data_IF_618792820362
#
_entry.id   IF_618792820362
#
_cell.length_a   1.000
_cell.length_b   1.000
_cell.length_c   1.000
_cell.angle_alpha   90.00
_cell.angle_beta   90.00
_cell.angle_gamma   90.00
#
_symmetry.space_group_name_H-M   'P 1'
#
loop_
_entity.id
_entity.type
_entity.pdbx_description
1 polymer ?
#
# COMPACT_ATOMS: atom_id res chain seq x y z
N UNK A 1 -10.38 10.75 -12.64
CA UNK A 1 -9.40 9.38 -12.39
C UNK A 1 -8.63 10.18 -10.87
N UNK A 2 -8.22 9.58 -10.05
CA UNK A 2 -7.15 10.09 -8.86
C UNK A 2 -6.49 8.73 -8.57
N UNK A 3 -5.02 8.97 -8.41
CA UNK A 3 -4.03 8.01 -8.14
C UNK A 3 -3.49 8.57 -6.47
N UNK A 4 -3.92 7.39 -5.57
CA UNK A 4 -3.58 7.62 -3.98
C UNK A 4 -2.04 6.95 -3.92
N UNK A 5 -1.16 7.26 -3.27
CA UNK A 5 0.16 6.86 -2.75
C UNK A 5 -0.33 6.62 -1.33
N UNK A 6 -0.54 5.28 -0.75
CA UNK A 6 -1.09 5.27 0.24
C UNK A 6 0.30 4.39 1.49
N UNK A 7 0.69 5.09 2.20
CA UNK A 7 1.51 4.44 3.18
C UNK A 7 0.92 3.67 4.26
N UNK A 8 1.64 2.26 3.91
CA UNK A 8 1.15 0.78 5.07
C UNK A 8 2.24 0.51 5.24
N UNK A 9 1.73 -1.03 6.15
CA UNK A 9 2.34 -1.61 6.89
C UNK A 9 3.91 -1.07 8.01
N UNK A 10 4.42 -1.73 8.40
CA UNK A 10 5.77 -1.21 9.13
C UNK A 10 6.52 -0.35 8.68
N UNK A 11 6.96 0.77 9.37
CA UNK A 11 7.82 1.86 8.96
C UNK A 11 8.77 1.61 10.63
N UNK A 12 9.33 3.07 10.46
CA UNK A 12 10.18 3.34 11.29
C UNK A 12 10.05 3.17 12.50
N UNK A 13 9.08 4.17 12.77
CA UNK A 13 7.85 4.05 13.81
C UNK A 13 7.38 2.91 14.29
N UNK A 14 6.57 2.05 13.74
CA UNK A 14 5.78 0.83 14.09
C UNK A 14 6.30 -0.18 13.51
N UNK A 15 6.51 -0.97 14.23
CA UNK A 15 7.29 -2.21 13.45
C UNK A 15 8.72 -2.45 13.34
N UNK A 16 9.20 -1.14 13.43
CA UNK A 16 10.52 -1.01 13.04
C UNK A 16 11.66 -1.67 12.50
N UNK A 17 11.37 -2.28 12.23
CA UNK A 17 12.01 -3.07 10.35
C UNK A 17 11.40 -3.40 9.29
N UNK A 18 11.98 -3.65 8.21
CA UNK A 18 11.40 -3.60 6.63
C UNK A 18 10.55 -4.56 6.27
N UNK A 19 9.77 -4.57 5.23
CA UNK A 19 8.66 -5.64 5.04
C UNK A 19 10.35 -6.16 3.86
N UNK A 20 10.02 -7.65 3.66
CA UNK A 20 10.68 -8.30 2.53
C UNK A 20 10.96 -8.09 1.13
N UNK A 21 12.01 -8.32 0.16
CA UNK A 21 11.67 -8.43 -1.14
C UNK A 21 12.41 -10.03 -0.96
N UNK A 22 12.35 -11.27 -1.30
CA UNK A 22 12.54 -11.98 -1.40
C UNK A 22 13.50 -12.18 -2.84
N UNK A 23 14.26 -13.11 -2.89
CA UNK A 23 14.67 -13.49 -3.99
C UNK A 23 14.65 -13.63 -5.55
N UNK A 24 13.40 -14.37 -5.31
CA UNK A 24 12.86 -14.21 -6.85
C UNK A 24 11.96 -13.14 -6.44
N UNK A 25 11.86 -11.90 -6.46
CA UNK A 25 11.41 -11.01 -6.46
C UNK A 25 10.03 -10.85 -5.63
N UNK A 26 9.69 -11.72 -4.85
CA UNK A 26 8.23 -11.62 -3.91
C UNK A 26 8.31 -11.06 -2.85
N UNK A 27 7.12 -10.05 -3.30
CA UNK A 27 7.32 -8.96 -1.93
C UNK A 27 6.03 -9.53 -1.24
N UNK A 28 6.73 -8.92 -0.15
CA UNK A 28 5.98 -9.45 1.40
C UNK A 28 5.49 -8.42 2.07
N UNK A 29 4.69 -7.67 1.95
CA UNK A 29 4.11 -6.59 2.86
C UNK A 29 3.92 -7.17 4.79
N UNK A 30 4.27 -6.79 5.52
CA UNK A 30 4.10 -6.20 7.01
C UNK A 30 3.15 -5.92 7.52
N UNK A 31 1.82 -5.98 8.11
CA UNK A 31 0.84 -6.03 8.35
C UNK A 31 1.26 -4.72 9.34
N UNK A 32 0.02 -3.80 9.61
CA UNK A 32 0.49 -2.97 11.02
C UNK A 32 0.71 -2.96 12.54
N UNK A 33 1.36 -3.22 13.23
CA UNK A 33 0.91 -3.64 14.56
C UNK A 33 0.10 -2.41 15.44
N UNK A 34 -0.50 -3.18 16.12
CA UNK A 34 -1.89 -2.43 16.51
C UNK A 34 -2.22 -3.10 18.34
N UNK A 35 -2.96 -2.64 18.64
CA UNK A 35 -3.59 -3.20 19.98
C UNK A 35 -4.21 -3.95 20.11
N UNK A 36 -5.07 -3.65 18.78
CA UNK A 36 -6.47 -4.64 18.15
C UNK A 36 -6.27 -5.04 17.32
N UNK A 37 -7.28 -6.17 16.56
CA UNK A 37 -6.58 -6.78 15.23
C UNK A 37 -6.43 -8.39 15.61
N UNK A 38 -6.30 -9.29 14.39
CA UNK A 38 -5.56 -10.05 14.81
C UNK A 38 -4.12 -11.06 14.97
N UNK A 39 -3.84 -11.82 15.53
CA UNK A 39 -2.77 -12.66 15.59
C UNK A 39 -2.07 -12.50 14.31
N UNK A 40 -0.88 -12.21 14.48
CA UNK A 40 0.70 -12.15 13.18
C UNK A 40 0.48 -13.88 12.69
N UNK A 41 0.37 -14.66 13.74
CA UNK A 41 0.46 -16.06 13.65
C UNK A 41 -0.94 -16.63 12.35
N UNK A 42 -2.12 -15.89 12.78
CA UNK A 42 -3.10 -16.50 11.95
C UNK A 42 -2.86 -15.80 10.28
N UNK A 43 -1.91 -15.22 10.23
CA UNK A 43 -1.82 -14.41 8.46
C UNK A 43 -0.70 -15.51 7.86
N UNK A 44 -0.96 -15.75 7.02
CA UNK A 44 -0.23 -16.70 5.61
C UNK A 44 0.24 -15.88 4.64
N UNK A 45 1.75 -16.58 4.47
CA UNK A 45 2.57 -15.86 3.35
C UNK A 45 2.91 -16.94 2.28
N UNK A 46 3.52 -16.87 0.67
CA UNK A 46 3.56 -17.61 0.53
C UNK A 46 4.90 -19.01 0.72
N UNK A 47 5.55 -18.36 2.23
CA UNK A 47 6.70 -18.77 2.86
C UNK A 47 5.86 -19.38 3.81
N UNK A 48 5.03 -19.91 3.66
CA UNK A 48 4.03 -20.35 5.09
C UNK A 48 3.85 -19.11 6.03
N UNK A 49 3.89 -19.24 7.39
CA UNK A 49 3.00 -18.48 8.40
C UNK A 49 3.96 -17.25 8.63
N UNK A 50 3.71 -15.98 8.57
CA UNK A 50 4.05 -14.63 8.65
C UNK A 50 5.08 -14.23 9.84
N UNK A 51 4.59 -14.95 10.66
CA UNK A 51 5.18 -14.65 12.54
C UNK A 51 7.00 -15.19 11.99
N UNK A 52 6.99 -16.62 10.96
CA UNK A 52 7.97 -16.47 11.26
C UNK A 52 8.91 -16.09 10.48
N UNK A 53 8.64 -15.24 9.41
CA UNK A 53 9.35 -14.75 8.77
C UNK A 53 9.71 -13.20 9.42
N UNK A 54 8.49 -12.20 10.29
CA UNK A 54 8.82 -11.32 10.64
C UNK A 54 9.71 -11.63 11.85
N UNK A 55 9.41 -12.82 12.55
CA UNK A 55 10.52 -13.07 13.93
C UNK A 55 12.02 -13.19 13.49
N UNK A 56 12.56 -13.68 12.61
CA UNK A 56 13.85 -14.15 11.60
C UNK A 56 14.14 -12.23 11.66
N UNK A 57 13.47 -11.53 11.02
CA UNK A 57 14.25 -10.25 10.38
C UNK A 57 13.74 -9.33 11.41
N UNK A 58 13.28 -9.62 12.59
CA UNK A 58 12.95 -8.30 13.42
C UNK A 58 13.56 -9.05 15.05
N UNK A 59 15.04 -9.97 14.62
CA UNK A 59 15.21 -10.91 16.27
C UNK A 59 14.46 -11.48 17.32
N UNK A 60 12.80 -11.90 16.46
CA UNK A 60 12.37 -12.44 17.92
C UNK A 60 11.10 -11.04 18.41
N UNK A 61 11.14 -9.74 17.88
CA UNK A 61 10.53 -8.91 18.55
C UNK A 61 9.21 -9.09 18.46
N UNK A 62 8.97 -9.65 17.41
CA UNK A 62 7.23 -9.52 17.71
C UNK A 62 6.61 -11.72 17.56
N UNK A 63 5.76 -11.60 18.43
CA UNK A 63 5.63 -12.92 18.45
C UNK A 63 4.37 -13.38 18.29
N UNK A 64 4.12 -14.63 17.44
CA UNK A 64 2.91 -15.06 17.08
C UNK A 64 1.27 -14.51 17.15
N UNK A 65 1.33 -14.09 18.73
CA UNK A 65 0.04 -13.79 19.36
C UNK A 65 0.21 -12.18 19.09
N UNK A 66 1.54 -11.67 18.39
CA UNK A 66 0.69 -9.93 18.34
C UNK A 66 -0.36 -9.47 17.31
N UNK A 67 -0.63 -8.55 18.30
CA UNK A 67 -1.86 -8.30 17.81
C UNK A 67 -1.74 -7.17 16.26
N UNK A 68 -1.91 -7.60 14.93
CA UNK A 68 -1.63 -6.81 13.80
C UNK A 68 -2.96 -6.27 12.98
N UNK A 69 -3.14 -4.99 12.22
CA UNK A 69 -4.08 -5.20 11.19
C UNK A 69 -3.89 -5.32 10.08
N UNK A 70 -4.69 -6.32 9.36
CA UNK A 70 -4.03 -6.62 7.59
C UNK A 70 -4.67 -6.25 7.17
N UNK A 71 -4.36 -4.47 6.77
CA UNK A 71 -5.01 -3.76 6.32
C UNK A 71 -3.84 -2.79 5.84
N UNK A 72 -4.02 -3.29 4.01
CA UNK A 72 -4.91 -2.88 3.01
C UNK A 72 -4.74 -4.61 3.01
N UNK A 73 -6.62 -5.11 2.92
CA UNK A 73 -6.48 -6.75 2.96
C UNK A 73 -6.64 -7.00 1.43
N UNK A 74 -5.94 -7.21 0.77
CA UNK A 74 -5.27 -7.73 -0.80
C UNK A 74 -5.68 -9.21 -1.17
N UNK A 75 -5.37 -10.13 -0.35
CA UNK A 75 -4.61 -11.42 -0.95
C UNK A 75 -5.77 -11.95 -0.20
N UNK A 76 -6.69 -12.83 -1.01
CA UNK A 76 -7.94 -14.12 -0.25
C UNK A 76 -7.07 -14.90 0.40
N UNK A 77 -5.99 -15.36 -0.32
CA UNK A 77 -5.37 -16.93 0.82
C UNK A 77 -4.29 -16.21 2.08
N UNK A 78 -4.22 -15.05 2.41
CA UNK A 78 -3.87 -15.23 3.56
C UNK A 78 -4.43 -15.05 5.03
N UNK A 79 -5.91 -15.52 5.11
CA UNK A 79 -6.31 -16.04 6.24
C UNK A 79 -7.65 -16.56 5.64
N UNK A 80 -8.46 -17.58 6.24
CA UNK A 80 -9.52 -18.18 5.96
C UNK A 80 -10.50 -16.67 5.71
N UNK A 81 -11.21 -16.88 4.56
CA UNK A 81 -12.17 -15.86 4.12
C UNK A 81 -14.13 -16.91 4.15
N UNK A 82 -14.45 -15.87 4.80
CA UNK A 82 -15.98 -16.13 4.48
C UNK A 82 -16.44 -15.75 3.23
N UNK A 83 -17.72 -16.14 1.93
CA UNK A 83 -18.05 -16.19 0.91
C UNK A 83 -18.25 -14.76 1.03
N UNK A 84 -17.76 -14.46 -0.56
CA UNK A 84 -17.69 -13.32 -0.83
C UNK A 84 -17.20 -12.12 -0.55
N UNK A 85 -16.26 -12.24 -0.18
CA UNK A 85 -14.74 -11.27 0.35
C UNK A 85 -14.63 -10.93 -0.82
N UNK A 86 -14.57 -9.48 -0.88
CA UNK A 86 -13.53 -8.57 -1.45
C UNK A 86 -12.45 -8.00 -0.98
N UNK A 87 -10.87 -7.65 -2.07
CA UNK A 87 -10.19 -6.94 -1.33
C UNK A 87 -10.85 -5.55 -0.43
N UNK A 88 -10.13 -5.21 0.51
CA UNK A 88 -10.72 -3.88 0.87
C UNK A 88 -9.60 -3.04 1.74
N UNK A 89 -9.41 -1.69 2.13
CA UNK A 89 -9.02 -0.72 2.82
C UNK A 89 -9.64 -0.28 3.49
N UNK A 90 -9.27 -0.06 4.78
CA UNK A 90 -10.10 0.56 5.97
C UNK A 90 -8.62 1.71 6.44
N UNK A 91 -9.73 3.50 6.31
CA UNK A 91 -8.54 4.86 6.72
C UNK A 91 -10.06 5.12 7.87
N UNK A 92 -9.30 6.11 8.71
CA UNK A 92 -9.32 7.00 9.74
C UNK A 92 -8.85 8.43 10.22
N UNK A 93 -10.06 8.91 11.10
CA UNK A 93 -9.26 9.95 11.39
C UNK A 93 -8.66 11.26 10.12
N UNK A 94 -7.52 11.78 10.51
CA UNK A 94 -7.44 12.96 9.90
C UNK A 94 -6.42 12.89 8.48
N UNK A 95 -6.45 11.50 8.02
CA UNK A 95 -6.48 10.39 7.23
C UNK A 95 -7.61 10.38 5.69
N UNK A 96 -8.23 9.88 6.88
CA UNK A 96 -10.11 9.80 6.04
C UNK A 96 -10.28 10.99 5.68
N UNK A 97 -10.53 11.79 6.03
CA UNK A 97 -10.63 13.45 6.38
C UNK A 97 -9.84 14.16 5.07
N UNK A 98 -8.85 13.39 4.67
CA UNK A 98 -7.81 14.22 3.72
C UNK A 98 -8.02 13.56 2.24
N UNK A 99 -8.23 12.04 2.35
CA UNK A 99 -9.41 11.39 1.53
C UNK A 99 -10.92 12.18 0.80
N UNK A 100 -11.38 12.72 2.08
CA UNK A 100 -12.86 12.70 1.39
C UNK A 100 -12.67 14.87 0.96
N UNK A 101 -11.46 15.45 1.36
CA UNK A 101 -11.23 16.68 1.26
C UNK A 101 -10.76 16.50 -0.56
N UNK A 102 -9.67 15.90 -0.60
CA UNK A 102 -9.41 15.68 -1.85
C UNK A 102 -10.60 15.09 -2.64
N UNK A 103 -11.72 14.77 -2.43
CA UNK A 103 -12.74 13.70 -2.91
C UNK A 103 -12.30 12.76 -3.91
N UNK A 104 -12.04 11.76 -3.18
CA UNK A 104 -11.58 10.54 -3.59
C UNK A 104 -13.07 9.75 -3.51
N UNK A 105 -13.17 9.33 -4.92
CA UNK A 105 -14.12 8.50 -5.35
C UNK A 105 -14.52 6.89 -6.02
N UNK A 106 -15.50 6.99 -6.10
CA UNK A 106 -15.55 4.99 -6.79
C UNK A 106 -14.74 5.52 -8.30
N UNK A 107 -13.91 4.49 -8.62
CA UNK A 107 -12.98 4.62 -10.25
C UNK A 107 -11.91 5.29 -9.33
N UNK A 108 -11.23 5.73 -8.50
CA UNK A 108 -9.94 6.40 -8.18
C UNK A 108 -9.00 4.98 -7.70
N UNK A 109 -8.23 5.29 -7.66
CA UNK A 109 -7.01 3.83 -7.35
C UNK A 109 -5.89 4.28 -6.01
N UNK A 110 -5.90 3.69 -5.28
CA UNK A 110 -4.42 3.53 -4.45
C UNK A 110 -3.80 2.63 -4.98
N UNK A 111 -2.68 2.61 -4.85
CA UNK A 111 -1.52 2.23 -4.79
C UNK A 111 -0.41 2.09 -3.21
N UNK A 112 -0.48 1.11 -2.80
CA UNK A 112 0.39 0.89 -1.53
C UNK A 112 1.38 0.99 -1.76
N UNK A 113 2.02 1.24 -0.89
CA UNK A 113 3.94 1.67 -0.70
C UNK A 113 4.24 1.59 0.84
N UNK A 114 4.81 1.01 0.76
CA UNK A 114 6.04 0.75 2.32
C UNK A 114 7.30 0.78 2.21
N UNK A 115 7.86 0.52 3.49
CA UNK A 115 9.26 0.60 3.86
C UNK A 115 9.85 -0.98 3.38
N UNK A 116 11.03 -0.89 2.30
CA UNK A 116 11.00 -2.71 2.22
C UNK A 116 12.87 -3.18 1.83
N UNK A 117 13.08 -4.12 2.28
CA UNK A 117 14.38 -4.22 2.20
C UNK A 117 14.99 -5.76 1.68
N UNK A 118 15.64 -5.99 0.59
CA UNK A 118 15.94 -7.33 -0.42
C UNK A 118 16.67 -8.00 1.15
N UNK A 119 16.34 -9.39 1.33
CA UNK A 119 16.77 -10.74 2.18
C UNK A 119 17.21 -11.36 1.66
N UNK A 120 17.91 -12.47 2.20
CA UNK A 120 18.27 -13.63 1.21
C UNK A 120 18.23 -14.98 2.68
N UNK A 121 18.06 -16.11 2.50
CA UNK A 121 18.17 -17.13 3.25
C UNK A 121 19.64 -17.71 3.47
N UNK A 122 19.73 -17.82 4.66
CA UNK A 122 21.08 -17.88 5.24
C UNK A 122 21.37 -18.88 6.30
N UNK A 123 21.64 -20.36 6.39
CA UNK A 123 21.63 -21.42 7.50
C UNK A 123 19.51 -21.86 8.10
N UNK A 124 19.01 -21.50 6.95
CA UNK A 124 17.65 -21.56 7.51
C UNK A 124 16.79 -20.72 7.99
N UNK A 125 17.75 -19.51 8.17
CA UNK A 125 16.84 -18.18 8.61
C UNK A 125 17.14 -17.48 7.62
N UNK A 126 16.09 -15.98 7.77
CA UNK A 126 15.88 -14.86 6.34
C UNK A 126 16.93 -13.99 7.03
N UNK A 127 17.48 -13.27 6.57
CA UNK A 127 18.38 -12.29 7.19
C UNK A 127 18.20 -11.14 5.87
N UNK A 128 18.38 -9.72 6.62
CA UNK A 128 18.72 -8.64 5.37
C UNK A 128 19.92 -8.69 4.68
N UNK A 129 19.85 -8.67 3.34
CA UNK A 129 21.12 -8.59 2.14
C UNK A 129 22.21 -7.59 2.90
N UNK A 130 23.20 -8.14 3.30
CA UNK A 130 24.46 -7.11 3.65
C UNK A 130 24.64 -5.90 2.88
N UNK A 131 24.86 -4.51 3.12
CA UNK A 131 24.97 -3.64 2.37
C UNK A 131 24.11 -2.83 1.83
N UNK A 132 22.85 -3.52 1.65
CA UNK A 132 21.72 -3.17 0.36
C UNK A 132 20.76 -1.89 1.45
N UNK A 133 20.51 -1.29 1.08
CA UNK A 133 20.10 -0.33 2.03
C UNK A 133 18.16 -0.50 1.56
N UNK A 134 17.59 -0.27 2.62
CA UNK A 134 16.14 -0.64 2.49
C UNK A 134 15.36 0.83 1.79
N UNK A 135 14.36 0.57 0.96
CA UNK A 135 13.76 1.58 0.25
C UNK A 135 12.20 1.60 0.36
N UNK A 136 11.49 3.05 0.20
CA UNK A 136 9.64 2.76 -0.29
C UNK A 136 9.87 2.54 -1.71
N UNK A 137 8.75 1.19 -1.76
CA UNK A 137 8.55 0.50 -2.72
C UNK A 137 7.00 0.14 -2.58
N UNK A 138 6.12 0.72 -3.85
CA UNK A 138 4.99 0.05 -4.19
C UNK A 138 4.79 -1.59 -4.09
N UNK A 139 3.48 -2.25 -3.35
CA UNK A 139 3.42 -3.56 -3.11
C UNK A 139 2.06 -3.69 -3.48
N UNK A 140 1.11 -2.90 -3.72
CA UNK A 140 -0.17 -3.37 -4.15
C UNK A 140 -1.17 -2.31 -4.78
N UNK A 141 -2.01 -2.46 -5.02
CA UNK A 141 -3.06 -1.49 -5.59
C UNK A 141 -4.69 -2.31 -5.23
N UNK A 142 -5.77 -0.94 -4.91
CA UNK A 142 -6.97 -1.15 -5.17
C UNK A 142 -7.60 -0.12 -5.81
N UNK A 143 -8.69 -0.11 -7.10
CA UNK A 143 -9.36 0.57 -7.80
C UNK A 143 -10.66 0.31 -6.73
N UNK A 144 -10.95 1.38 -6.34
CA UNK A 144 -12.35 1.96 -5.54
C UNK A 144 -13.61 1.55 -6.57
N UNK A 145 -14.55 0.54 -5.91
CA UNK A 145 -15.50 -0.16 -6.56
C UNK A 145 -16.63 0.28 -5.57
N UNK A 146 -16.46 0.56 -4.25
CA UNK A 146 -17.53 1.09 -3.33
C UNK A 146 -16.82 1.78 -1.88
N UNK A 147 -17.19 2.79 -1.41
CA UNK A 147 -17.00 3.32 -0.30
C UNK A 147 -18.25 3.16 0.80
N UNK A 148 -17.97 2.86 1.51
CA UNK A 148 -18.68 2.31 3.02
C UNK A 148 -18.04 3.42 4.44
N UNK A 149 -18.86 4.63 4.89
CA UNK A 149 -18.82 5.40 5.57
C UNK A 149 -19.38 4.57 6.99
N UNK A 150 -18.70 3.54 7.84
CA UNK A 150 -19.05 2.98 8.85
C UNK A 150 -19.72 3.26 10.07
N UNK A 151 -19.47 4.88 10.27
CA UNK A 151 -20.12 5.59 10.93
C UNK A 151 -21.26 5.78 10.84
N UNK A 152 -21.84 5.81 9.58
CA UNK A 152 -23.12 5.40 9.10
C UNK A 152 -24.13 4.32 9.54
N UNK A 153 -23.17 3.43 10.22
CA UNK A 153 -23.95 1.79 10.49
C UNK A 153 -24.74 1.16 9.31
N UNK A 154 -23.91 1.08 8.19
CA UNK A 154 -24.49 0.50 7.14
C UNK A 154 -24.99 -0.85 7.30
N UNK A 155 -25.91 -1.41 6.48
CA UNK A 155 -25.93 -2.76 6.60
C UNK A 155 -24.74 -3.58 6.11
N UNK A 156 -23.98 -3.95 6.02
CA UNK A 156 -22.75 -5.01 6.26
C UNK A 156 -22.82 -6.50 5.81
N UNK A 157 -21.85 -6.74 4.66
CA UNK A 157 -22.22 -8.28 4.37
C UNK A 157 -21.54 -9.27 5.21
N UNK A 158 -21.76 -10.62 5.89
CA UNK A 158 -21.36 -11.18 6.92
C UNK A 158 -19.64 -11.19 6.51
N UNK A 159 -18.92 -11.49 4.78
CA UNK A 159 -17.80 -11.35 4.40
C UNK A 159 -16.97 -10.15 5.34
N UNK A 160 -17.20 -8.83 6.00
CA UNK A 160 -16.43 -7.95 6.41
C UNK A 160 -16.43 -8.05 8.04
N UNK A 161 -16.77 -8.93 8.67
CA UNK A 161 -17.42 -8.95 10.24
C UNK A 161 -15.73 -8.87 10.84
N UNK A 162 -15.18 -9.43 10.39
CA UNK A 162 -13.26 -9.36 10.61
C UNK A 162 -12.54 -8.00 10.14
N UNK A 163 -13.07 -7.75 9.73
CA UNK A 163 -12.09 -6.31 8.85
C UNK A 163 -11.67 -5.99 10.48
N UNK A 164 -10.89 -4.94 10.14
CA UNK A 164 -10.32 -4.60 11.64
C UNK A 164 -10.88 -2.84 11.44
N UNK A 165 -11.36 -2.27 10.82
CA UNK A 165 -11.99 -1.16 10.71
C UNK A 165 -13.92 -1.75 11.41
N UNK A 166 -14.21 -2.69 10.94
CA UNK A 166 -15.86 -3.33 11.08
C UNK A 166 -15.12 -3.84 12.84
N UNK A 167 -15.07 -4.90 13.07
CA UNK A 167 -14.54 -5.42 14.62
C UNK A 167 -14.53 -4.81 15.28
N UNK A 168 -14.08 -3.66 15.13
CA UNK A 168 -12.99 -2.38 16.37
C UNK A 168 -13.67 -1.28 15.99
N UNK A 169 -15.09 -0.94 15.32
CA UNK A 169 -15.38 0.03 14.82
C UNK A 169 -15.54 0.75 16.36
N UNK A 170 -16.13 0.39 17.04
CA UNK A 170 -16.20 1.42 18.30
C UNK A 170 -15.00 2.02 19.11
N UNK A 171 -13.85 1.84 18.30
CA UNK A 171 -12.56 2.52 19.00
C UNK A 171 -12.22 3.38 17.22
N UNK A 172 -12.82 3.15 16.41
CA UNK A 172 -12.33 4.07 15.23
C UNK A 172 -12.74 5.43 15.11
N UNK A 173 -14.11 6.03 15.89
CA UNK A 173 -14.39 7.22 16.11
C UNK A 173 -15.38 7.66 14.44
N UNK A 174 -15.34 8.98 14.16
CA UNK A 174 -16.79 9.04 13.17
C UNK A 174 -16.01 9.26 11.81
N UNK A 175 -14.92 8.92 11.79
CA UNK A 175 -14.23 9.09 10.31
C UNK A 175 -13.63 7.60 10.28
N UNK A 176 -14.73 6.61 10.11
CA UNK A 176 -14.03 5.40 9.74
C UNK A 176 -15.00 4.73 8.92
N UNK A 177 -13.80 4.63 7.66
CA UNK A 177 -14.28 4.11 6.14
C UNK A 177 -13.57 3.10 5.68
N UNK A 178 -14.47 2.50 4.67
CA UNK A 178 -14.47 1.55 4.37
C UNK A 178 -14.26 1.43 2.78
N UNK A 179 -13.05 1.52 1.90
CA UNK A 179 -12.92 1.36 0.41
C UNK A 179 -12.86 -0.17 -0.19
N UNK A 180 -13.49 -0.42 -0.73
CA UNK A 180 -13.71 -1.66 -1.17
C UNK A 180 -13.38 -2.25 -3.13
N UNK A 181 -12.76 -3.08 -3.34
CA UNK A 181 -12.28 -2.84 -4.25
C UNK A 181 -13.52 -3.36 -5.78
N UNK A 182 -13.34 -2.76 -6.50
CA UNK A 182 -13.90 -3.20 -7.77
C UNK A 182 -13.32 -4.78 -8.45
N UNK A 183 -14.27 -5.53 -8.86
CA UNK A 183 -14.07 -6.88 -9.26
C UNK A 183 -13.01 -6.78 -10.37
N UNK A 184 -13.13 -5.69 -11.09
CA UNK A 184 -12.35 -5.80 -12.20
C UNK A 184 -11.68 -4.51 -12.43
N UNK A 185 -10.45 -4.10 -13.06
CA UNK A 185 -9.87 -3.13 -12.85
C UNK A 185 -10.34 -2.59 -14.35
N UNK A 186 -10.75 -0.85 -14.19
CA UNK A 186 -11.42 -0.37 -15.52
C UNK A 186 -10.37 0.64 -15.27
N UNK A 187 -9.49 0.85 -15.90
CA UNK A 187 -8.57 2.16 -16.70
C UNK A 187 -8.71 2.16 -18.21
N UNK A 188 -7.94 3.74 -18.24
CA UNK A 188 -8.35 3.44 -19.66
C UNK A 188 -6.83 3.03 -20.37
N UNK A 189 -6.87 2.64 -21.47
CA UNK A 189 -6.03 1.77 -21.86
C UNK A 189 -5.46 0.12 -21.47
N UNK A 190 -6.15 -0.23 -20.54
CA UNK A 190 -6.01 -2.06 -20.17
C UNK A 190 -6.71 -2.60 -21.14
N UNK A 191 -5.78 -3.46 -21.53
CA UNK A 191 -6.07 -4.65 -22.65
C UNK A 191 -6.63 -5.63 -21.52
N UNK A 192 -5.75 -6.17 -20.75
CA UNK A 192 -6.34 -7.48 -20.13
C UNK A 192 -7.50 -7.24 -19.17
N UNK A 193 -8.14 -8.06 -18.98
CA UNK A 193 -8.92 -8.68 -17.81
C UNK A 193 -8.09 -8.76 -16.47
N UNK A 194 -8.10 -7.89 -15.58
CA UNK A 194 -7.37 -7.40 -14.54
C UNK A 194 -8.22 -7.54 -13.12
N UNK A 195 -8.16 -7.99 -12.19
CA UNK A 195 -8.65 -8.11 -11.06
C UNK A 195 -8.50 -6.38 -10.63
N UNK A 196 -9.81 -5.86 -9.89
CA UNK A 196 -9.66 -4.41 -8.88
C UNK A 196 -8.80 -4.28 -8.23
N UNK A 197 -7.82 -5.25 -7.42
CA UNK A 197 -6.99 -5.22 -6.60
C UNK A 197 -6.16 -6.08 -6.04
N UNK A 198 -4.73 -6.26 -5.84
CA UNK A 198 -3.83 -7.12 -5.99
C UNK A 198 -2.68 -6.78 -5.29
N UNK A 199 -1.62 -7.63 -5.08
CA UNK A 199 -0.39 -7.12 -4.59
C UNK A 199 0.92 -7.53 -5.45
N UNK A 200 1.53 -6.95 -5.91
CA UNK A 200 2.60 -6.94 -7.21
C UNK A 200 3.71 -7.73 -6.89
N UNK A 201 3.62 -8.91 -8.56
CA UNK A 201 5.08 -9.68 -8.31
C UNK A 201 5.07 -9.91 -9.92
N UNK A 202 5.95 -10.14 -10.16
CA UNK A 202 7.53 -10.05 -9.43
C UNK A 202 7.85 -8.60 -8.93
N UNK A 203 8.80 -8.40 -8.23
CA UNK A 203 9.24 -6.87 -7.79
C UNK A 203 10.01 -6.66 -8.98
N UNK A 204 9.93 -5.16 -9.20
CA UNK A 204 10.87 -4.31 -10.25
C UNK A 204 10.95 -3.03 -10.00
N UNK A 205 12.69 -2.81 -10.45
CA UNK A 205 12.71 -1.11 -10.37
C UNK A 205 11.58 -0.11 -10.70
N UNK A 206 10.27 -0.60 -11.20
CA UNK A 206 9.52 0.07 -11.59
C UNK A 206 8.08 0.46 -10.45
N UNK A 207 8.80 -0.47 -9.36
CA UNK A 207 7.91 0.05 -8.49
C UNK A 207 8.20 0.71 -7.10
N UNK A 208 9.92 0.87 -7.56
CA UNK A 208 11.00 1.26 -6.47
C UNK A 208 9.89 2.75 -6.38
N UNK A 209 9.79 3.51 -5.08
CA UNK A 209 9.49 4.85 -5.36
C UNK A 209 11.30 5.62 -4.57
N UNK A 210 11.72 5.38 -3.84
CA UNK A 210 13.12 5.53 -3.99
C UNK A 210 14.29 5.91 -4.74
N UNK A 211 14.58 7.19 -5.48
CA UNK A 211 15.53 7.71 -6.32
C UNK A 211 16.85 6.11 -5.49
N UNK A 212 17.04 5.87 -6.86
CA UNK A 212 18.60 5.29 -6.99
C UNK A 212 19.77 5.66 -6.28
N UNK A 213 20.48 5.25 -4.85
CA UNK A 213 21.38 5.86 -4.23
C UNK A 213 21.27 6.94 -3.67
N UNK A 214 19.70 6.95 -3.82
CA UNK A 214 19.05 8.30 -2.00
C UNK A 214 18.61 7.52 -1.40
N UNK A 215 18.43 8.64 0.01
CA UNK A 215 17.54 8.23 0.65
C UNK A 215 15.93 8.04 0.60
N UNK A 216 15.23 7.05 1.68
CA UNK A 216 14.04 6.96 1.30
C UNK A 216 13.05 8.28 1.47
N UNK A 217 13.73 9.48 1.59
CA UNK A 217 12.68 10.84 1.84
C UNK A 217 12.76 10.85 0.03
N UNK A 218 13.92 10.55 -0.82
CA UNK A 218 13.72 10.97 -1.96
C UNK A 218 13.47 9.98 -2.57
N UNK A 219 12.17 10.55 -3.83
CA UNK A 219 11.58 9.51 -4.44
C UNK A 219 11.83 9.72 -5.98
N UNK A 220 11.93 9.03 -7.04
CA UNK A 220 11.79 8.69 -7.99
C UNK A 220 10.31 8.28 -8.94
N UNK A 221 9.69 9.51 -9.52
CA UNK A 221 8.35 9.55 -9.96
C UNK A 221 8.10 9.65 -11.31
N UNK A 222 7.55 9.49 -11.70
CA UNK A 222 6.97 9.50 -13.36
C UNK A 222 6.95 11.20 -13.53
N UNK A 223 7.39 12.20 -14.71
CA UNK A 223 7.48 13.52 -15.02
C UNK A 223 6.40 14.21 -15.23
N UNK A 224 5.29 13.42 -14.87
CA UNK A 224 3.74 14.06 -15.16
C UNK A 224 3.26 14.02 -13.60
N UNK A 225 4.14 13.26 -12.53
CA UNK A 225 3.43 13.79 -11.67
C UNK A 225 3.70 15.14 -10.99
N UNK A 226 5.26 15.51 -11.50
CA UNK A 226 5.80 17.07 -10.84
C UNK A 226 4.31 17.90 -11.35
N UNK A 227 4.57 19.11 -10.50
CA UNK A 227 3.55 20.11 -10.17
C UNK A 227 4.25 20.76 -11.64
N UNK A 228 2.76 21.28 -12.67
CA UNK A 228 2.77 22.08 -13.85
C UNK A 228 1.71 23.02 -13.67
N UNK A 229 2.26 24.73 -14.29
CA UNK A 229 1.78 25.46 -14.04
C UNK A 229 0.17 25.04 -14.27
N UNK A 230 -0.77 25.63 -13.09
CA UNK A 230 -1.79 25.51 -13.35
C UNK A 230 -2.26 23.56 -13.44
N UNK A 231 -1.67 23.23 -13.46
CA UNK A 231 -1.81 22.10 -13.66
C UNK A 231 -2.51 21.13 -12.12
N UNK A 232 -2.79 19.72 -11.95
CA UNK A 232 -2.84 19.09 -10.65
C UNK A 232 -1.67 19.02 -9.88
N UNK A 233 -1.73 18.89 -8.53
CA UNK A 233 -0.75 18.52 -7.51
C UNK A 233 -0.97 17.63 -7.01
N UNK A 234 0.54 16.55 -6.14
CA UNK A 234 0.55 15.64 -5.73
C UNK A 234 0.22 16.29 -4.60
N UNK A 235 -0.93 16.19 -3.56
CA UNK A 235 -1.08 16.41 -2.37
C UNK A 235 0.25 16.60 -1.14
N UNK A 236 -0.06 17.76 -0.11
CA UNK A 236 1.46 18.39 0.19
C UNK A 236 2.42 18.59 -0.29
N UNK A 237 2.83 18.72 -1.49
CA UNK A 237 4.06 18.60 -2.43
C UNK A 237 3.57 19.42 -3.96
N UNK A 238 2.62 20.77 -3.44
CA UNK A 238 3.05 21.83 -4.61
C UNK A 238 4.55 22.30 -4.77
N UNK A 239 5.04 22.71 -3.77
CA UNK A 239 5.90 23.33 -3.32
C UNK A 239 7.04 22.92 -4.55
N UNK A 240 7.50 23.76 -5.42
CA UNK A 240 8.57 23.38 -6.57
C UNK A 240 10.21 22.50 -6.22
N UNK A 241 10.53 23.98 -5.20
CA UNK A 241 12.06 23.79 -4.25
C UNK A 241 11.83 21.77 -3.87
N UNK A 242 10.95 21.24 -3.75
CA UNK A 242 10.98 19.64 -3.33
C UNK A 242 11.01 18.92 -4.69
N UNK A 243 10.66 19.42 -5.80
CA UNK A 243 11.13 19.06 -7.30
C UNK A 243 12.59 19.20 -7.70
N UNK A 244 12.98 18.02 -8.38
CA UNK A 244 14.06 18.34 -9.70
C UNK A 244 13.53 17.17 -10.40
N UNK A 245 14.36 17.71 -11.89
CA UNK A 245 14.22 16.57 -13.15
C UNK A 245 15.57 16.24 -12.75
N UNK A 246 15.68 15.00 -12.94
CA UNK A 246 17.05 13.87 -13.15
C UNK A 246 16.89 13.14 -14.22
N UNK A 247 17.81 12.54 -15.63
CA UNK A 247 17.54 11.68 -16.03
C UNK A 247 16.51 11.30 -16.88
N UNK A 248 15.58 12.59 -17.28
CA UNK A 248 14.46 12.52 -17.46
C UNK A 248 12.99 12.02 -16.41
N UNK A 249 13.39 12.03 -15.24
CA UNK A 249 12.33 11.39 -14.24
C UNK A 249 12.16 12.74 -13.56
N UNK A 250 11.23 12.94 -12.14
CA UNK A 250 10.73 13.54 -11.50
C UNK A 250 11.18 12.68 -10.25
N UNK A 251 12.23 13.83 -9.51
CA UNK A 251 12.66 13.31 -8.40
C UNK A 251 11.93 14.18 -7.49
N UNK A 252 11.36 13.65 -6.11
CA UNK A 252 10.54 14.47 -5.53
C UNK A 252 11.22 14.36 -3.88
N UNK A 253 11.62 15.25 -3.36
CA UNK A 253 11.54 15.27 -1.53
C UNK A 253 10.37 15.31 -0.74
N UNK A 254 10.39 13.47 -0.45
CA UNK A 254 9.06 13.67 0.05
C UNK A 254 9.06 14.14 1.67
N UNK A 255 7.42 14.59 2.12
CA UNK A 255 7.14 14.78 3.80
C UNK A 255 7.41 13.68 4.29
N UNK A 256 7.62 13.95 5.45
CA UNK A 256 7.91 12.97 6.58
C UNK A 256 6.44 12.89 7.25
N UNK A 257 5.71 13.13 7.06
CA UNK A 257 4.09 13.37 7.95
C UNK A 257 3.39 13.20 6.71
N UNK A 258 2.22 12.10 7.18
CA UNK A 258 1.47 12.09 5.58
C UNK A 258 1.22 10.53 5.21
N UNK A 259 -0.27 10.24 5.00
CA UNK A 259 0.03 8.28 5.08
C UNK A 259 -1.10 7.90 3.50
N UNK A 260 -1.68 9.36 3.26
CA UNK A 260 -2.39 9.64 1.85
C UNK A 260 -1.73 10.67 1.03
N UNK A 261 -1.48 10.01 -0.37
CA UNK A 261 -0.77 11.34 -1.43
C UNK A 261 -1.68 11.04 -2.43
N UNK A 262 -2.39 12.30 -2.75
CA UNK A 262 -3.37 12.10 -3.99
C UNK A 262 -3.20 12.99 -4.98
N UNK A 263 -3.01 12.72 -6.22
CA UNK A 263 -2.97 13.15 -7.20
C UNK A 263 -3.94 12.77 -8.61
N UNK A 264 -4.73 14.16 -9.13
CA UNK A 264 -5.38 13.69 -10.53
C UNK A 264 -4.58 13.09 -11.30
N UNK A 265 -5.25 12.37 -12.37
CA UNK A 265 -4.40 11.87 -13.41
C UNK A 265 -5.12 13.09 -14.99
N UNK A 266 -4.51 13.73 -14.73
CA UNK A 266 -4.43 14.71 -15.82
C UNK A 266 -4.32 14.70 -17.61
N UNK A 267 -3.22 13.75 -17.53
CA UNK A 267 -2.17 13.22 -18.86
C UNK A 267 -2.96 12.07 -18.91
N UNK A 268 -2.42 11.26 -20.81
CA UNK A 268 -2.55 10.28 -21.12
C UNK A 268 -1.68 9.46 -20.33
N UNK A 269 -0.46 10.26 -20.04
CA UNK A 269 0.71 9.38 -19.87
C UNK A 269 0.33 8.87 -18.16
N UNK A 270 -0.24 9.46 -17.65
CA UNK A 270 -0.45 9.06 -16.13
C UNK A 270 -1.46 7.95 -16.39
N UNK A 271 -2.33 7.69 -17.51
CA UNK A 271 -3.35 6.17 -17.41
C UNK A 271 -2.05 5.10 -18.13
N UNK A 272 -1.17 5.83 -18.49
CA UNK A 272 -0.46 4.73 -19.64
C UNK A 272 0.92 4.36 -18.52
N UNK A 273 1.11 4.91 -17.95
CA UNK A 273 2.09 4.45 -16.84
C UNK A 273 1.01 3.81 -15.54
N UNK A 274 -0.39 3.81 -15.31
CA UNK A 274 -0.79 3.17 -14.09
C UNK A 274 -1.32 1.86 -15.28
N UNK A 275 -1.41 1.85 -16.49
CA UNK A 275 -2.16 0.94 -16.92
C UNK A 275 -0.80 -0.62 -17.18
N UNK A 276 0.74 0.03 -17.19
CA UNK A 276 1.32 -0.29 -17.77
C UNK A 276 2.10 -1.28 -16.27
N UNK A 277 2.19 -0.22 -15.60
CA UNK A 277 2.17 -0.64 -13.93
C UNK A 277 1.90 -1.76 -13.47
N UNK A 278 0.29 -1.76 -13.48
CA UNK A 278 -0.41 -3.03 -13.14
C UNK A 278 -0.01 -4.56 -14.31
N UNK A 279 -0.30 -3.97 -15.30
CA UNK A 279 -0.30 -5.16 -16.53
C UNK A 279 1.41 -5.87 -16.60
N UNK A 280 2.14 -5.06 -15.69
CA UNK A 280 3.71 -6.11 -15.83
C UNK A 280 3.63 -6.69 -14.38
N UNK A 281 3.12 -6.41 -14.13
CA UNK A 281 3.06 -6.72 -12.08
C UNK A 281 1.70 -7.66 -11.51
N UNK A 282 0.61 -8.03 -12.33
CA UNK A 282 -0.18 -8.65 -12.04
C UNK A 282 -0.26 -10.15 -12.35
#
# INVERSE_FOLDING_TARGET
MKIILSRKGFDSQYGRVPSPILPDGTIISFPIPSSSGRPLGDIETTLGPMHSLVSDLSAGMWLPKTSVHLDPDLQASSVPRKRGWKPSFGQVGSAQRHLERQGVCVGDVFLFFGWFRPVELQHGKWRYRPGVPGIHSLFGWLQVGEILQLSERPELPAWMDDHPHVAHAERMGAFNTLYVATTRLALKGVRKQLPGAGVFAPWSERLQLTAPGKSRSVWRLPSWMAPTQGGAILSYHGSPERWSTVDGHSQLKSVAKGQEFVREVDSLDGYRWLTKLVESHS
#
